data_IF_636974572470
#
_entry.id   IF_636974572470
#
_cell.length_a   1.000
_cell.length_b   1.000
_cell.length_c   1.000
_cell.angle_alpha   90.00
_cell.angle_beta   90.00
_cell.angle_gamma   90.00
#
_symmetry.space_group_name_H-M   'P 1'
#
loop_
_entity.id
_entity.type
_entity.pdbx_description
1 polymer ?
#
# COMPACT_ATOMS: atom_id res chain seq x y z
N UNK A 1 -11.32 1.47 -27.62
CA UNK A 1 -10.87 0.16 -26.58
C UNK A 1 -10.61 0.55 -25.58
N UNK A 2 -11.11 0.14 -24.55
CA UNK A 2 -10.88 -0.07 -22.94
C UNK A 2 -9.17 0.18 -23.08
N UNK A 3 -8.89 1.81 -22.47
CA UNK A 3 -7.37 1.88 -21.39
C UNK A 3 -7.55 1.22 -20.31
N UNK A 4 -6.48 0.34 -20.06
CA UNK A 4 -6.52 -0.37 -18.40
C UNK A 4 -5.95 0.22 -17.76
N UNK A 5 -6.05 0.05 -16.54
CA UNK A 5 -5.10 1.12 -15.71
C UNK A 5 -3.63 0.44 -15.73
N UNK A 6 -3.36 -0.63 -15.79
CA UNK A 6 -1.74 -0.49 -16.60
C UNK A 6 -1.59 0.10 -18.01
N UNK A 7 -1.83 0.25 -18.93
CA UNK A 7 -1.70 1.50 -19.96
C UNK A 7 -1.63 3.13 -19.64
N UNK A 8 -2.32 3.54 -18.47
CA UNK A 8 -2.51 4.55 -18.42
C UNK A 8 -1.27 4.58 -17.32
N UNK A 9 -1.25 4.01 -16.38
CA UNK A 9 0.24 3.72 -15.29
C UNK A 9 1.90 4.25 -15.72
N UNK A 10 1.53 3.45 -17.06
CA UNK A 10 3.00 3.44 -18.22
C UNK A 10 2.59 4.73 -18.98
N UNK A 11 2.13 5.67 -19.24
CA UNK A 11 1.79 7.03 -19.97
C UNK A 11 2.58 7.93 -18.76
N UNK A 12 3.13 8.95 -19.17
CA UNK A 12 3.97 10.03 -18.94
C UNK A 12 2.90 11.23 -18.32
N UNK A 13 3.02 11.69 -17.32
CA UNK A 13 1.91 13.37 -17.12
C UNK A 13 1.36 13.71 -18.42
N UNK A 14 2.16 13.98 -19.22
CA UNK A 14 1.58 14.91 -20.74
C UNK A 14 0.57 14.02 -21.07
N UNK A 15 0.99 13.09 -21.39
CA UNK A 15 0.19 12.16 -22.53
C UNK A 15 -0.83 11.93 -21.33
N UNK A 16 -1.25 11.94 -20.02
CA UNK A 16 -2.21 11.80 -19.20
C UNK A 16 -3.05 13.15 -19.61
N UNK A 17 -2.73 14.15 -19.32
CA UNK A 17 -2.97 15.38 -19.41
C UNK A 17 -4.09 15.39 -20.52
N UNK A 18 -3.32 15.25 -21.64
CA UNK A 18 -3.92 15.12 -22.98
C UNK A 18 -5.18 14.19 -22.96
N UNK A 19 -5.05 13.06 -22.76
CA UNK A 19 -6.20 12.03 -22.50
C UNK A 19 -7.37 12.68 -22.24
N UNK A 20 -7.10 13.56 -20.44
CA UNK A 20 -7.95 14.19 -19.45
C UNK A 20 -8.61 15.68 -20.81
N UNK A 21 -8.08 15.80 -20.95
CA UNK A 21 -8.65 17.32 -22.32
C UNK A 21 -10.02 16.74 -23.15
N UNK A 22 -9.55 15.37 -23.28
CA UNK A 22 -10.81 14.69 -24.28
C UNK A 22 -11.74 13.78 -23.65
N UNK A 23 -11.40 14.14 -22.32
CA UNK A 23 -12.73 13.70 -21.49
C UNK A 23 -13.45 14.78 -20.70
N UNK A 24 -14.62 14.80 -21.23
CA UNK A 24 -15.38 16.07 -20.16
C UNK A 24 -15.99 15.10 -19.23
N UNK A 25 -15.47 14.96 -18.00
CA UNK A 25 -16.02 14.50 -16.66
C UNK A 25 -15.58 15.72 -15.57
N UNK A 26 -16.32 15.48 -14.42
CA UNK A 26 -15.89 16.07 -13.49
C UNK A 26 -14.68 15.93 -12.37
N UNK A 27 -14.44 14.79 -12.92
CA UNK A 27 -13.36 13.87 -12.01
C UNK A 27 -12.02 14.22 -12.51
N UNK A 28 -11.89 15.20 -14.12
CA UNK A 28 -10.55 15.45 -14.67
C UNK A 28 -10.41 17.32 -14.51
N UNK A 29 -11.44 17.79 -14.42
CA UNK A 29 -11.72 19.20 -14.15
C UNK A 29 -10.57 19.51 -13.55
N UNK A 30 -9.78 20.16 -13.81
CA UNK A 30 -8.21 20.57 -12.85
C UNK A 30 -7.15 19.50 -13.23
N UNK A 31 -7.13 18.57 -14.26
CA UNK A 31 -6.05 17.67 -14.52
C UNK A 31 -4.51 18.25 -15.17
N UNK A 32 -4.93 19.59 -15.13
CA UNK A 32 -3.44 20.57 -15.09
C UNK A 32 -2.72 20.96 -14.32
N UNK A 33 -2.98 20.77 -12.77
CA UNK A 33 -2.66 20.89 -11.46
C UNK A 33 -2.28 19.44 -11.03
N UNK A 34 -2.81 18.11 -11.21
CA UNK A 34 -2.93 17.24 -10.23
C UNK A 34 -1.46 16.73 -10.57
N UNK A 35 -0.97 16.23 -10.23
CA UNK A 35 0.05 14.87 -9.92
C UNK A 35 -0.16 13.78 -10.34
N UNK A 36 0.71 13.25 -10.71
CA UNK A 36 0.85 11.63 -11.70
C UNK A 36 -0.72 10.65 -10.83
N UNK A 37 -0.14 10.56 -9.96
CA UNK A 37 -1.31 9.71 -9.32
C UNK A 37 -2.28 10.04 -9.43
N UNK A 38 -2.84 11.11 -8.68
CA UNK A 38 -4.32 11.47 -8.56
C UNK A 38 -4.87 12.32 -9.86
N UNK A 39 -4.12 12.56 -10.99
CA UNK A 39 -4.54 12.55 -12.56
C UNK A 39 -5.10 11.13 -12.87
N UNK A 40 -4.70 10.09 -12.09
CA UNK A 40 -4.57 8.47 -13.14
C UNK A 40 -5.63 8.24 -12.21
N UNK A 41 -6.24 8.05 -10.46
CA UNK A 41 -7.40 8.21 -10.11
C UNK A 41 -8.53 8.25 -10.70
N UNK A 42 -8.60 9.83 -10.93
CA UNK A 42 -9.27 10.98 -11.57
C UNK A 42 -9.84 10.70 -12.89
N UNK A 43 -8.62 9.98 -14.38
CA UNK A 43 -8.73 9.47 -15.23
C UNK A 43 -9.79 8.03 -14.77
N UNK A 44 -9.43 7.16 -13.75
CA UNK A 44 -9.71 5.92 -14.07
C UNK A 44 -11.24 5.77 -13.55
N UNK A 45 -11.74 7.03 -13.00
CA UNK A 45 -13.09 7.20 -12.15
C UNK A 45 -14.50 7.61 -13.32
N UNK A 46 -13.21 8.90 -14.43
CA UNK A 46 -13.98 9.03 -15.75
C UNK A 46 -14.28 8.08 -16.26
N UNK A 47 -13.26 7.14 -16.65
CA UNK A 47 -13.45 5.51 -17.63
C UNK A 47 -13.98 5.05 -17.20
N UNK A 48 -14.84 4.79 -15.70
CA UNK A 48 -15.69 3.63 -15.10
C UNK A 48 -14.96 2.08 -14.55
N UNK A 49 -13.27 2.49 -14.85
CA UNK A 49 -12.19 1.32 -14.67
C UNK A 49 -12.54 1.31 -13.36
N UNK A 50 -12.84 0.11 -12.44
CA UNK A 50 -12.51 0.26 -11.39
C UNK A 50 -11.42 0.09 -10.75
N UNK A 51 -10.83 0.86 -10.04
CA UNK A 51 -9.18 1.44 -9.63
C UNK A 51 -9.62 0.50 -8.35
N UNK A 52 -10.65 -0.59 -7.72
CA UNK A 52 -10.63 -1.40 -6.61
C UNK A 52 -9.81 -2.14 -6.57
N UNK A 53 -8.85 -2.67 -7.20
CA UNK A 53 -8.12 -4.27 -7.67
C UNK A 53 -7.02 -3.63 -7.30
N UNK A 54 -6.04 -2.86 -7.85
CA UNK A 54 -4.68 -2.69 -7.52
C UNK A 54 -4.18 -2.09 -6.44
N UNK A 55 -5.03 -1.31 -5.22
CA UNK A 55 -4.76 -0.70 -4.32
C UNK A 55 -4.78 -1.87 -3.47
N UNK A 56 -5.42 -3.10 -3.51
CA UNK A 56 -4.77 -4.35 -2.58
C UNK A 56 -3.47 -4.52 -2.86
N UNK A 57 -2.55 -3.82 -1.92
CA UNK A 57 -1.25 -4.65 -1.76
C UNK A 57 -1.89 -6.00 -1.38
N UNK A 58 -1.67 -6.76 -2.13
CA UNK A 58 -2.14 -8.44 -2.00
C UNK A 58 -0.71 -9.34 -1.49
N UNK A 59 0.39 -8.13 -0.52
CA UNK A 59 1.38 -8.39 -0.35
C UNK A 59 1.34 -8.29 1.67
N UNK A 60 0.31 -8.46 1.87
CA UNK A 60 0.56 -9.19 3.99
C UNK A 60 0.38 -7.33 4.07
N UNK A 61 -0.68 -7.58 4.98
CA UNK A 61 -1.54 -6.19 5.86
C UNK A 61 0.09 -5.93 7.01
N UNK A 62 0.69 -5.07 6.32
CA UNK A 62 2.37 -4.70 7.12
C UNK A 62 1.62 -3.82 8.45
N UNK A 63 0.30 -3.09 8.64
CA UNK A 63 -0.06 -2.56 9.40
C UNK A 63 -0.32 -3.67 10.65
N UNK A 64 -1.17 -5.01 10.35
CA UNK A 64 -1.38 -5.57 11.45
C UNK A 64 -0.32 -6.11 11.76
N UNK A 65 0.82 -6.66 11.39
CA UNK A 65 2.47 -7.35 11.53
C UNK A 65 3.10 -6.39 12.60
N UNK A 66 2.93 -5.28 12.30
CA UNK A 66 3.18 -3.91 13.10
C UNK A 66 2.75 -3.78 14.57
N UNK A 67 1.34 -3.95 14.52
CA UNK A 67 0.71 -4.08 15.42
C UNK A 67 0.84 -4.84 16.57
N UNK A 68 1.00 -6.53 15.80
CA UNK A 68 1.28 -7.81 16.54
C UNK A 68 2.77 -7.63 16.87
N UNK A 69 3.65 -7.15 16.24
CA UNK A 69 5.48 -6.93 16.78
C UNK A 69 5.31 -5.71 17.85
N UNK A 70 4.08 -4.65 18.68
CA UNK A 70 4.24 -3.94 19.14
C UNK A 70 3.82 -4.66 20.58
N UNK A 71 2.78 -5.57 20.20
CA UNK A 71 2.21 -6.54 21.78
C UNK A 71 3.21 -7.47 21.75
N UNK A 72 3.97 -8.07 20.80
CA UNK A 72 5.14 -8.90 21.51
C UNK A 72 6.10 -8.21 21.79
N UNK A 73 6.60 -7.03 21.78
CA UNK A 73 7.33 -6.27 22.81
C UNK A 73 7.00 -5.73 24.19
N UNK A 74 5.31 -5.72 24.25
CA UNK A 74 5.17 -5.56 25.45
C UNK A 74 5.60 -6.81 26.54
N UNK A 75 5.00 -7.95 25.56
CA UNK A 75 5.02 -9.34 26.17
C UNK A 75 6.70 -9.78 26.65
N UNK A 76 7.73 -9.06 25.56
CA UNK A 76 8.95 -9.19 25.86
C UNK A 76 9.65 -8.50 27.37
N UNK A 77 8.78 -6.76 27.36
CA UNK A 77 9.64 -6.52 28.47
C UNK A 77 8.95 -7.14 29.67
N UNK A 78 7.37 -6.92 29.73
CA UNK A 78 6.71 -8.13 30.60
C UNK A 78 7.52 -9.23 31.28
N UNK A 79 8.41 -10.43 30.35
CA UNK A 79 9.10 -11.46 30.57
C UNK A 79 10.56 -10.94 31.09
N UNK A 80 11.11 -9.66 30.88
CA UNK A 80 12.45 -9.13 31.67
C UNK A 80 12.02 -8.94 32.71
N UNK A 81 10.95 -8.29 33.20
CA UNK A 81 10.79 -7.93 33.98
C UNK A 81 10.36 -9.39 35.51
N UNK A 82 9.98 -10.66 34.77
CA UNK A 82 9.82 -11.75 35.46
C UNK A 82 10.73 -12.60 35.58
N UNK A 83 11.71 -12.21 34.75
CA UNK A 83 13.08 -12.75 34.61
C UNK A 83 12.77 -13.75 34.09
N UNK A 84 11.66 -14.25 33.07
CA UNK A 84 11.73 -15.30 32.54
C UNK A 84 12.74 -15.29 31.41
N UNK A 85 13.70 -16.64 31.50
CA UNK A 85 14.24 -17.05 30.21
C UNK A 85 13.78 -17.42 29.25
N UNK A 86 12.87 -18.36 29.50
CA UNK A 86 12.19 -19.14 28.72
C UNK A 86 10.81 -18.34 27.64
N UNK A 87 10.34 -17.79 28.36
CA UNK A 87 9.43 -17.07 27.19
C UNK A 87 10.07 -16.11 26.58
N UNK A 88 11.40 -14.86 27.50
CA UNK A 88 11.63 -13.98 27.10
C UNK A 88 12.52 -14.37 25.49
N UNK A 89 13.16 -16.08 25.41
CA UNK A 89 13.14 -16.63 24.03
C UNK A 89 12.46 -16.99 22.78
N UNK A 90 10.94 -17.12 23.31
CA UNK A 90 10.21 -17.18 22.33
C UNK A 90 10.16 -16.24 21.89
N UNK A 91 9.29 -14.95 22.93
CA UNK A 91 8.76 -13.83 22.41
C UNK A 91 9.69 -13.23 21.53
N UNK A 92 11.60 -12.80 21.48
CA UNK A 92 12.41 -12.64 20.60
C UNK A 92 12.33 -13.07 19.10
N UNK A 93 11.95 -14.37 19.33
CA UNK A 93 11.92 -15.14 18.03
C UNK A 93 10.69 -14.70 17.30
N UNK A 94 9.53 -14.86 17.73
CA UNK A 94 8.49 -14.16 17.10
C UNK A 94 8.84 -13.33 16.58
N UNK A 95 9.16 -11.68 17.34
CA UNK A 95 9.51 -10.64 17.26
C UNK A 95 10.25 -10.86 15.63
N UNK A 96 11.54 -11.49 15.96
CA UNK A 96 12.48 -11.95 14.59
C UNK A 96 11.58 -12.75 13.32
N UNK A 97 10.49 -13.66 13.38
CA UNK A 97 9.69 -14.33 12.19
C UNK A 97 9.35 -12.98 11.77
N UNK A 98 8.15 -12.36 12.54
CA UNK A 98 7.15 -11.03 11.86
C UNK A 98 7.82 -9.94 10.89
N UNK A 99 9.12 -9.68 11.57
CA UNK A 99 10.12 -8.43 11.17
C UNK A 99 10.74 -9.59 9.47
N UNK A 100 11.19 -10.72 9.34
CA UNK A 100 11.40 -11.42 8.36
C UNK A 100 10.39 -11.39 7.24
N UNK A 101 8.99 -11.76 7.86
CA UNK A 101 7.79 -11.66 6.84
C UNK A 101 7.17 -10.50 6.33
N UNK A 102 7.79 -9.15 7.18
CA UNK A 102 7.48 -7.82 6.39
C UNK A 102 8.92 -7.78 5.37
N UNK A 103 9.81 -7.85 5.44
CA UNK A 103 10.75 -7.33 5.02
C UNK A 103 10.72 -8.63 3.36
N UNK A 104 10.43 -10.03 3.55
CA UNK A 104 10.51 -10.96 2.75
C UNK A 104 9.18 -10.43 1.01
N UNK A 105 8.13 -9.45 1.94
CA UNK A 105 6.93 -9.47 1.20
C UNK A 105 7.52 -7.72 1.04
N UNK A 106 8.44 -7.56 1.19
CA UNK A 106 8.51 -5.80 0.58
C UNK A 106 9.82 -5.90 -0.57
N UNK A 107 10.63 -7.25 -0.66
CA UNK A 107 10.98 -7.42 -2.36
C UNK A 107 10.63 -8.02 -3.05
#
# INVERSE_FOLDING_TARGET
MAQTFEELKKKTVAELREIAKGIEHEAVEGHSQMHKGDLLIALCKALGIDTHEHHQVAGINKSAIKVQIREFKKKRDEALAAHDHVQLKVVRREIHRLKRQIHRATL
#
